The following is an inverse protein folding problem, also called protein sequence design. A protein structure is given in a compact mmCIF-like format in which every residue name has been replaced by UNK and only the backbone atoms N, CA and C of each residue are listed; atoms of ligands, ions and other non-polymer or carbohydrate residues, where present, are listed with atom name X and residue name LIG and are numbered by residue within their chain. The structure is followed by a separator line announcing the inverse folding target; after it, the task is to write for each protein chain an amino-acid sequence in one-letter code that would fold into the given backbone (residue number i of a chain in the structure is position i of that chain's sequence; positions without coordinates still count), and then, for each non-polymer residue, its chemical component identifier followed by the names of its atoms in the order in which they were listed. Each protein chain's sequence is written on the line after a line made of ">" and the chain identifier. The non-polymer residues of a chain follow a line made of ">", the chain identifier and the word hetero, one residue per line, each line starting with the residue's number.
data_IF_222177470624
#
_entry.id   IF_222177470624
#
_cell.length_a   1.000
_cell.length_b   1.000
_cell.length_c   1.000
_cell.angle_alpha   90.00
_cell.angle_beta   90.00
_cell.angle_gamma   90.00
#
_symmetry.space_group_name_H-M   'P 1'
#
loop_
_entity.id
_entity.type
_entity.pdbx_description
1 polymer ?
#
# COMPACT_ATOMS: atom_id res chain seq x y z
N UNK A 1 -33.78 24.39 70.77
CA UNK A 1 -33.79 25.58 70.30
C UNK A 1 -33.31 25.74 69.12
N UNK A 2 -34.21 26.16 67.93
CA UNK A 2 -34.04 26.94 66.76
C UNK A 2 -33.16 25.56 65.80
N UNK A 3 -33.15 25.26 64.65
CA UNK A 3 -33.71 26.04 63.64
C UNK A 3 -34.20 24.93 62.48
N UNK A 4 -35.69 25.36 62.08
CA UNK A 4 -36.03 26.17 60.87
C UNK A 4 -35.82 25.09 59.59
N UNK A 5 -37.09 24.91 59.07
CA UNK A 5 -37.62 24.81 57.67
C UNK A 5 -36.92 25.04 57.01
N UNK A 6 -36.89 24.06 55.48
CA UNK A 6 -37.57 24.83 54.15
C UNK A 6 -37.05 24.03 53.32
N UNK A 7 -37.86 23.31 52.19
CA UNK A 7 -37.61 22.89 50.81
C UNK A 7 -36.00 22.42 50.39
N UNK A 8 -36.21 21.29 49.47
CA UNK A 8 -36.93 21.43 48.51
C UNK A 8 -37.35 19.30 48.14
N UNK A 9 -38.46 19.48 47.21
CA UNK A 9 -39.06 19.25 46.10
C UNK A 9 -38.02 17.80 45.37
N UNK A 10 -39.09 16.67 45.37
CA UNK A 10 -39.46 15.70 44.44
C UNK A 10 -39.36 16.64 43.17
N UNK A 11 -38.72 15.84 42.06
CA UNK A 11 -38.99 15.27 40.99
C UNK A 11 -37.93 15.36 39.92
N UNK A 12 -37.40 14.48 39.75
CA UNK A 12 -36.30 14.54 38.16
C UNK A 12 -36.29 13.19 37.87
N UNK A 13 -36.83 12.35 37.61
CA UNK A 13 -36.61 10.86 36.51
C UNK A 13 -35.95 11.56 35.39
N UNK A 14 -34.89 10.91 35.14
CA UNK A 14 -33.88 11.45 34.21
C UNK A 14 -33.66 9.62 34.02
N UNK A 15 -34.93 9.21 32.87
CA UNK A 15 -34.72 7.79 32.11
C UNK A 15 -33.36 8.50 31.12
N UNK A 16 -32.10 7.49 31.40
CA UNK A 16 -30.67 7.39 30.67
C UNK A 16 -31.18 6.33 29.41
N UNK A 17 -31.77 6.85 28.26
CA UNK A 17 -31.50 5.79 27.70
C UNK A 17 -30.79 5.72 26.58
N UNK A 18 -30.22 4.50 25.69
CA UNK A 18 -28.77 4.13 24.96
C UNK A 18 -28.27 5.13 23.84
N UNK A 19 -27.48 5.82 23.89
CA UNK A 19 -26.68 5.58 22.60
C UNK A 19 -24.97 5.63 23.03
N UNK A 20 -24.93 4.10 22.71
CA UNK A 20 -23.36 4.08 21.86
C UNK A 20 -22.58 5.00 21.29
N UNK A 21 -21.49 5.50 21.85
CA UNK A 21 -20.80 6.59 20.84
C UNK A 21 -19.33 5.50 20.28
N UNK A 22 -19.91 4.84 19.13
CA UNK A 22 -18.75 4.42 17.98
C UNK A 22 -18.52 5.55 17.27
N UNK A 23 -17.86 6.56 17.52
CA UNK A 23 -17.57 7.54 16.47
C UNK A 23 -15.76 7.15 16.25
N UNK A 24 -15.93 5.83 15.07
CA UNK A 24 -14.93 5.65 14.19
C UNK A 24 -15.30 6.39 13.14
N UNK A 25 -14.45 8.13 13.14
CA UNK A 25 -14.48 8.86 12.00
C UNK A 25 -12.89 8.31 10.94
N UNK A 26 -13.25 7.50 9.70
CA UNK A 26 -12.07 7.30 8.93
C UNK A 26 -12.78 7.13 7.34
N UNK A 27 -13.20 8.05 6.66
CA UNK A 27 -13.60 8.80 5.26
C UNK A 27 -12.40 8.15 4.31
N UNK A 28 -12.32 6.80 4.45
CA UNK A 28 -11.22 6.29 3.13
C UNK A 28 -12.02 5.62 2.23
N UNK A 29 -12.92 6.64 1.75
CA UNK A 29 -13.90 6.52 0.51
C UNK A 29 -12.63 7.15 -0.57
N UNK A 30 -12.05 6.75 -0.64
CA UNK A 30 -11.30 6.97 -2.14
C UNK A 30 -11.80 5.97 -3.21
N UNK A 31 -12.85 6.29 -3.95
CA UNK A 31 -13.35 5.55 -4.62
C UNK A 31 -12.59 6.15 -6.04
N UNK A 32 -11.78 5.06 -6.67
CA UNK A 32 -10.66 5.68 -7.70
C UNK A 32 -11.58 5.32 -8.65
N UNK A 33 -11.90 6.06 -9.49
CA UNK A 33 -12.89 6.19 -10.89
C UNK A 33 -12.13 6.15 -11.81
N UNK A 34 -11.10 5.04 -11.90
CA UNK A 34 -10.49 4.40 -12.97
C UNK A 34 -10.86 5.36 -14.25
N UNK A 35 -9.63 5.82 -14.60
CA UNK A 35 -10.11 6.71 -15.59
C UNK A 35 -10.34 5.50 -17.15
N UNK A 36 -10.81 5.66 -17.98
CA UNK A 36 -10.89 4.99 -19.17
C UNK A 36 -9.51 5.20 -19.74
N UNK A 37 -8.83 3.98 -20.10
CA UNK A 37 -7.67 4.15 -20.90
C UNK A 37 -6.25 4.03 -19.71
N UNK A 38 -6.77 3.68 -18.04
CA UNK A 38 -5.83 2.91 -17.50
C UNK A 38 -6.14 1.33 -16.92
N UNK A 39 -4.59 0.64 -17.10
CA UNK A 39 -4.84 -0.60 -17.00
C UNK A 39 -4.27 -1.04 -15.76
N UNK A 40 -4.48 -1.94 -14.78
CA UNK A 40 -3.66 -2.34 -13.71
C UNK A 40 -2.72 -4.16 -14.19
N UNK A 41 -2.06 -3.41 -13.70
CA UNK A 41 -1.35 -5.44 -12.90
C UNK A 41 -0.80 -5.22 -12.00
N UNK A 42 -0.68 -6.46 -11.51
CA UNK A 42 0.28 -7.23 -9.87
C UNK A 42 1.14 -7.89 -10.26
N UNK A 43 2.47 -7.50 -10.24
CA UNK A 43 3.17 -8.30 -10.38
C UNK A 43 4.23 -8.66 -8.81
N UNK A 44 4.40 -10.26 -8.77
CA UNK A 44 4.84 -11.10 -8.06
C UNK A 44 6.62 -10.78 -7.42
N UNK A 45 7.04 -9.94 -6.78
CA UNK A 45 8.30 -9.48 -6.47
C UNK A 45 8.92 -10.33 -5.10
N UNK A 46 9.38 -11.53 -5.20
CA UNK A 46 9.29 -12.16 -3.82
C UNK A 46 10.84 -11.96 -3.92
N UNK A 47 12.01 -11.55 -4.46
CA UNK A 47 13.15 -10.41 -4.18
C UNK A 47 13.43 -9.34 -3.20
N UNK A 48 11.90 -8.88 -3.17
CA UNK A 48 11.97 -7.44 -2.44
C UNK A 48 11.74 -7.55 -1.26
N UNK A 49 12.95 -7.06 -0.24
CA UNK A 49 12.87 -7.46 1.33
C UNK A 49 12.89 -6.38 1.92
N UNK A 50 13.43 -4.90 1.90
CA UNK A 50 13.01 -3.85 2.21
C UNK A 50 12.87 -2.41 1.70
N UNK A 51 12.40 -1.57 2.30
CA UNK A 51 12.18 -0.33 1.83
C UNK A 51 13.37 0.78 0.64
N UNK A 52 14.19 0.25 1.11
CA UNK A 52 15.26 0.63 -0.42
C UNK A 52 15.14 -0.34 -1.24
N UNK A 53 15.12 -1.63 -2.04
CA UNK A 53 15.02 -2.61 -2.34
C UNK A 53 13.49 -1.99 -3.24
N UNK A 54 12.27 -1.88 -2.43
CA UNK A 54 11.23 -1.25 -2.75
C UNK A 54 11.27 0.00 -3.54
N UNK A 55 11.61 1.09 -3.30
CA UNK A 55 11.84 2.07 -3.68
C UNK A 55 12.86 2.11 -5.12
N UNK A 56 13.69 1.30 -5.42
CA UNK A 56 14.35 0.81 -6.21
C UNK A 56 13.51 0.21 -7.79
N UNK A 57 12.47 -0.74 -7.19
CA UNK A 57 11.96 -1.16 -8.10
C UNK A 57 10.82 -0.57 -8.50
N UNK A 58 10.07 0.28 -7.16
CA UNK A 58 8.79 1.59 -7.64
C UNK A 58 9.85 2.43 -8.64
N UNK A 59 10.51 3.20 -8.93
CA UNK A 59 11.55 4.26 -9.37
C UNK A 59 11.62 3.55 -11.02
N UNK A 60 12.30 1.76 -11.01
CA UNK A 60 12.26 1.04 -12.51
C UNK A 60 11.27 1.16 -12.74
N UNK A 61 10.13 0.82 -12.52
CA UNK A 61 8.55 0.86 -13.22
C UNK A 61 7.96 2.39 -12.99
N UNK A 62 7.91 3.13 -12.25
CA UNK A 62 7.86 4.43 -13.15
C UNK A 62 8.52 5.10 -13.95
N UNK A 63 9.83 4.85 -14.30
CA UNK A 63 10.42 5.23 -15.44
C UNK A 63 10.15 4.19 -17.01
N UNK A 64 9.17 3.33 -16.77
CA UNK A 64 8.84 2.70 -17.84
C UNK A 64 7.42 3.66 -18.34
N UNK A 65 7.80 4.23 -19.73
CA UNK A 65 6.82 4.94 -20.70
C UNK A 65 5.12 4.63 -20.55
N UNK A 66 4.67 5.40 -19.95
CA UNK A 66 2.71 4.71 -19.99
C UNK A 66 2.82 4.19 -18.30
N UNK A 67 3.41 4.26 -17.64
CA UNK A 67 3.06 3.80 -16.35
C UNK A 67 2.67 5.41 -15.52
N UNK A 68 1.65 5.18 -14.83
CA UNK A 68 0.88 6.30 -14.14
C UNK A 68 1.49 6.39 -12.64
N UNK A 69 1.18 5.00 -12.22
CA UNK A 69 1.48 4.91 -10.73
C UNK A 69 2.67 3.22 -10.67
N UNK A 70 3.23 3.37 -9.87
CA UNK A 70 3.52 1.75 -9.33
C UNK A 70 3.90 2.05 -7.31
N UNK A 71 3.45 1.31 -6.77
CA UNK A 71 3.65 0.95 -5.45
C UNK A 71 3.91 -0.87 -5.23
N UNK A 72 5.14 -0.77 -4.67
CA UNK A 72 5.15 -2.27 -3.93
C UNK A 72 4.55 -2.44 -2.68
N UNK A 73 3.93 -3.82 -2.30
CA UNK A 73 3.62 -4.11 -1.18
C UNK A 73 4.76 -5.06 -0.51
N UNK A 74 5.50 -4.55 0.32
CA UNK A 74 6.81 -5.95 0.86
C UNK A 74 5.83 -7.31 1.64
N UNK A 75 4.73 -6.91 2.20
CA UNK A 75 4.26 -8.09 3.06
C UNK A 75 3.52 -9.49 2.17
N UNK A 76 2.78 -8.36 0.85
CA UNK A 76 2.05 -9.10 0.02
C UNK A 76 3.02 -9.91 -0.80
N UNK A 77 4.50 -9.29 -0.94
CA UNK A 77 5.05 -9.81 -2.29
C UNK A 77 4.79 -8.85 -3.39
N UNK A 78 4.04 -8.00 -3.42
CA UNK A 78 3.60 -7.45 -5.19
C UNK A 78 3.22 -6.36 -5.46
N UNK A 79 3.74 -6.26 -6.67
CA UNK A 79 3.59 -4.60 -7.37
C UNK A 79 2.27 -4.40 -7.83
N UNK A 80 1.99 -3.42 -7.41
CA UNK A 80 0.94 -3.00 -7.81
C UNK A 80 1.06 -2.08 -9.21
N UNK A 81 0.46 -1.94 -10.06
CA UNK A 81 1.13 -0.62 -11.01
C UNK A 81 -0.07 -0.09 -12.03
N UNK A 82 -0.29 0.70 -12.52
CA UNK A 82 -1.42 1.48 -12.79
C UNK A 82 -0.85 2.08 -14.43
N UNK A 83 -1.02 1.82 -15.39
CA UNK A 83 -0.16 2.27 -16.78
C UNK A 83 -0.79 2.01 -17.73
N UNK A 84 -0.45 3.30 -18.90
CA UNK A 84 -1.24 3.10 -20.15
C UNK A 84 -1.17 1.74 -21.22
N UNK A 85 -1.93 0.86 -21.40
CA UNK A 85 -1.93 -0.46 -22.19
C UNK A 85 -1.50 -0.08 -23.60
N UNK A 86 -1.25 0.96 -24.51
CA UNK A 86 -1.21 1.11 -25.17
C UNK A 86 0.37 1.68 -25.56
N UNK A 87 0.98 2.06 -24.53
CA UNK A 87 2.38 1.99 -24.31
C UNK A 87 2.95 1.79 -23.15
N UNK A 88 2.66 0.77 -22.60
CA UNK A 88 3.70 -0.24 -21.94
C UNK A 88 2.56 -1.93 -21.74
N UNK A 89 2.86 -3.21 -21.98
CA UNK A 89 2.62 -4.13 -21.37
C UNK A 89 3.13 -4.51 -20.04
N UNK A 90 2.29 -5.47 -19.63
CA UNK A 90 2.98 -6.40 -18.37
C UNK A 90 4.47 -7.18 -18.53
N UNK A 91 4.71 -7.89 -19.47
CA UNK A 91 5.68 -7.98 -20.16
C UNK A 91 7.29 -7.16 -19.94
N UNK A 92 6.93 -5.65 -20.55
CA UNK A 92 7.64 -4.48 -20.20
C UNK A 92 8.11 -4.67 -19.11
N UNK A 93 7.08 -4.44 -17.77
CA UNK A 93 7.41 -4.01 -16.98
C UNK A 93 7.76 -5.40 -15.71
N UNK A 94 7.92 -6.11 -15.92
CA UNK A 94 8.45 -7.37 -15.16
C UNK A 94 9.69 -7.20 -15.97
N UNK A 95 10.17 -6.85 -17.18
CA UNK A 95 11.42 -7.06 -17.76
C UNK A 95 12.24 -5.34 -17.04
N UNK A 96 11.57 -4.61 -16.84
CA UNK A 96 12.09 -3.44 -16.29
C UNK A 96 12.41 -3.81 -14.17
N UNK A 97 11.50 -4.61 -14.08
CA UNK A 97 12.37 -4.83 -12.35
C UNK A 97 12.92 -5.75 -12.66
N UNK A 98 13.28 -6.97 -13.58
CA UNK A 98 14.45 -7.51 -13.25
C UNK A 98 15.80 -7.18 -13.92
N UNK A 99 15.91 -6.13 -14.53
CA UNK A 99 17.11 -5.34 -15.00
C UNK A 99 16.98 -4.68 -13.46
N UNK A 100 16.44 -4.20 -12.81
CA UNK A 100 17.17 -3.92 -11.61
C UNK A 100 17.96 -5.06 -10.44
N UNK A 101 17.49 -6.15 -10.82
CA UNK A 101 18.22 -6.99 -10.34
C UNK A 101 17.52 -7.82 -9.31
N UNK A 102 15.65 -7.83 -9.41
CA UNK A 102 14.82 -8.82 -8.60
C UNK A 102 14.03 -9.25 -9.50
N UNK A 103 13.41 -10.49 -9.21
CA UNK A 103 12.59 -11.66 -9.75
C UNK A 103 11.28 -10.72 -10.39
N UNK A 104 10.30 -10.98 -11.15
CA UNK A 104 9.05 -10.46 -11.40
C UNK A 104 8.44 -11.38 -12.09
N UNK A 105 7.62 -12.15 -11.43
CA UNK A 105 6.41 -13.51 -11.95
C UNK A 105 7.69 -14.35 -11.95
N UNK A 106 7.36 -14.81 -13.38
CA UNK A 106 8.44 -15.63 -13.55
C UNK A 106 9.40 -15.24 -14.67
N UNK A 107 9.45 -14.22 -14.61
CA UNK A 107 10.97 -13.45 -15.26
C UNK A 107 12.23 -13.27 -14.31
N UNK A 108 13.02 -13.69 -14.24
CA UNK A 108 14.21 -14.02 -13.44
C UNK A 108 14.94 -12.57 -13.32
N UNK A 109 15.40 -12.64 -12.74
CA UNK A 109 16.48 -11.20 -12.26
C UNK A 109 17.83 -11.38 -13.13
N UNK A 110 17.90 -9.93 -13.49
CA UNK A 110 19.65 -10.07 -14.48
C UNK A 110 20.29 -9.96 -13.49
N UNK A 111 21.27 -10.93 -14.33
CA UNK A 111 22.59 -11.44 -13.32
C UNK A 111 23.31 -10.35 -12.40
N UNK A 112 23.44 -9.76 -13.94
CA UNK A 112 24.55 -8.49 -14.04
C UNK A 112 24.00 -7.15 -13.28
N UNK A 113 22.78 -7.05 -13.46
CA UNK A 113 22.01 -5.99 -12.22
C UNK A 113 22.32 -6.51 -10.81
N UNK A 114 21.76 -7.90 -10.48
CA UNK A 114 21.92 -8.46 -9.29
C UNK A 114 23.22 -8.57 -8.30
N UNK A 115 24.55 -8.70 -9.44
CA UNK A 115 25.69 -8.69 -9.09
C UNK A 115 26.40 -6.98 -8.41
N UNK A 116 25.78 -5.95 -9.42
CA UNK A 116 25.69 -4.67 -8.92
C UNK A 116 25.07 -4.22 -8.12
N UNK A 117 24.25 -4.94 -7.60
CA UNK A 117 23.41 -4.92 -6.25
C UNK A 117 24.55 -4.30 -4.88
N UNK A 118 23.63 -3.30 -4.03
CA UNK A 118 24.91 -2.96 -2.98
C UNK A 118 24.53 -4.24 -1.94
N UNK A 119 25.02 -4.63 -0.79
CA UNK A 119 25.17 -5.73 0.09
C UNK A 119 23.76 -6.03 0.27
N UNK A 120 23.48 -5.07 1.03
CA UNK A 120 21.96 -5.35 1.99
C UNK A 120 20.88 -5.10 0.73
N UNK A 121 21.16 -5.35 -0.39
CA UNK A 121 19.91 -5.61 -1.49
C UNK A 121 20.08 -7.16 -2.08
N UNK A 122 21.02 -7.72 -1.60
CA UNK A 122 21.59 -8.92 -2.08
C UNK A 122 20.59 -9.60 -1.13
N UNK A 123 19.95 -10.53 -1.30
CA UNK A 123 19.54 -11.89 -0.57
C UNK A 123 20.53 -12.94 -0.57
N UNK A 124 21.18 -13.09 0.60
CA UNK A 124 22.01 -13.93 0.88
C UNK A 124 21.02 -15.54 1.12
N UNK A 125 22.31 -16.71 0.02
CA UNK A 125 21.68 -17.82 -0.23
C UNK A 125 21.39 -18.91 0.58
N UNK A 126 21.31 -18.29 1.98
CA UNK A 126 20.91 -19.10 3.23
C UNK A 126 19.64 -18.86 3.41
N UNK A 127 18.66 -18.42 2.84
CA UNK A 127 17.18 -17.68 2.85
C UNK A 127 16.62 -18.89 1.78
#
# INVERSE_FOLDING_TARGET
>A
MARNSLLALTLGLVLAACSNSERGHTDANGSAVAPAGVSEAKISVPTVQCGSCQNKVEKALQAVAGVKSAQVDLGAKVARVSFDPQQAGVAALENAIALTGYDANRVKRDSTAYASLAACCKLPEDR
#
